data_IF_297751251160
#
_entry.id   IF_297751251160
#
_cell.length_a   1.000
_cell.length_b   1.000
_cell.length_c   1.000
_cell.angle_alpha   90.00
_cell.angle_beta   90.00
_cell.angle_gamma   90.00
#
_symmetry.space_group_name_H-M   'P 1'
#
loop_
_entity.id
_entity.type
_entity.pdbx_description
1 polymer ?
#
# COMPACT_ATOMS: atom_id res chain seq x y z
N UNK A 1 12.22 -4.49 18.07
CA UNK A 1 11.74 -5.73 17.90
C UNK A 1 10.30 -4.93 18.97
N UNK A 2 9.17 -4.42 18.62
CA UNK A 2 8.05 -3.60 19.36
C UNK A 2 7.04 -3.71 18.67
N UNK A 3 6.23 -5.41 19.22
CA UNK A 3 4.60 -5.19 18.93
C UNK A 3 4.25 -4.47 19.79
N UNK A 4 2.93 -3.60 18.65
CA UNK A 4 2.35 -3.21 19.28
C UNK A 4 1.01 -3.63 19.50
N UNK A 5 0.69 -3.82 20.90
CA UNK A 5 -0.81 -4.43 21.39
C UNK A 5 -1.83 -2.95 21.51
N UNK A 6 -2.61 -3.30 20.38
CA UNK A 6 -4.00 -2.28 20.79
C UNK A 6 -4.92 -3.14 21.05
N UNK A 7 -5.93 -3.07 22.71
CA UNK A 7 -6.84 -2.93 22.99
C UNK A 7 -7.71 -1.93 23.54
N UNK A 8 -8.23 -1.55 23.10
CA UNK A 8 -9.62 -0.69 23.78
C UNK A 8 -11.12 -0.10 22.16
N UNK A 9 -11.68 -0.77 21.85
CA UNK A 9 -12.28 -0.31 21.52
C UNK A 9 -14.13 -0.56 21.84
N UNK A 10 -15.35 0.21 21.99
CA UNK A 10 -16.43 -0.26 22.72
C UNK A 10 -17.06 -1.73 21.88
N UNK A 11 -17.31 -2.42 22.41
CA UNK A 11 -18.57 -3.57 21.91
C UNK A 11 -19.49 -3.36 21.23
N UNK A 12 -19.30 -3.01 19.74
CA UNK A 12 -20.38 -2.21 18.72
C UNK A 12 -20.33 -2.26 17.25
N UNK A 13 -19.04 -2.42 16.90
CA UNK A 13 -18.82 -2.44 15.40
C UNK A 13 -18.72 -2.91 14.90
N UNK A 14 -19.49 -2.81 13.33
CA UNK A 14 -19.63 -4.09 11.85
C UNK A 14 -18.57 -4.71 12.05
N UNK A 15 -17.60 -6.12 11.58
CA UNK A 15 -17.12 -6.94 11.67
C UNK A 15 -15.87 -6.25 10.60
N UNK A 16 -16.08 -5.67 9.21
CA UNK A 16 -15.30 -5.03 8.37
C UNK A 16 -14.33 -4.03 8.72
N UNK A 17 -14.45 -3.10 9.99
CA UNK A 17 -13.61 -2.42 9.79
C UNK A 17 -12.79 -2.60 11.59
N UNK A 18 -13.44 -3.58 11.91
CA UNK A 18 -12.30 -3.79 13.12
C UNK A 18 -11.32 -4.99 13.24
N UNK A 19 -11.36 -5.40 12.02
CA UNK A 19 -10.35 -6.57 11.86
C UNK A 19 -8.85 -5.22 10.41
N UNK A 20 -9.63 -4.48 10.60
CA UNK A 20 -8.87 -3.71 9.11
C UNK A 20 -7.98 -2.99 10.11
N UNK A 21 -7.92 -2.63 11.29
CA UNK A 21 -7.14 -1.26 12.11
C UNK A 21 -6.01 -2.29 13.02
N UNK A 22 -6.22 -3.33 13.12
CA UNK A 22 -5.44 -4.33 13.48
C UNK A 22 -4.23 -4.90 12.21
N UNK A 23 -4.06 -4.11 11.72
CA UNK A 23 -3.03 -5.22 10.27
C UNK A 23 -1.99 -4.08 9.52
N UNK A 24 -2.10 -2.19 9.90
CA UNK A 24 -1.30 -1.83 9.42
C UNK A 24 0.03 -1.67 9.94
N UNK A 25 1.00 -2.37 10.25
CA UNK A 25 2.04 -2.42 10.51
C UNK A 25 2.60 -3.69 10.53
N UNK A 26 2.59 -4.38 9.27
CA UNK A 26 3.87 -5.78 9.15
C UNK A 26 3.73 -5.91 7.67
N UNK A 27 4.72 -4.63 6.83
CA UNK A 27 5.25 -4.84 5.94
C UNK A 27 6.56 -4.99 6.78
N UNK A 28 7.21 -5.95 6.84
CA UNK A 28 8.78 -6.21 7.46
C UNK A 28 9.81 -6.43 6.13
N UNK A 29 9.83 -4.97 5.45
CA UNK A 29 11.18 -4.93 4.73
C UNK A 29 12.25 -5.07 5.18
N UNK A 30 13.34 -5.66 5.37
CA UNK A 30 14.08 -5.85 6.23
C UNK A 30 15.50 -4.80 5.88
N UNK A 31 15.56 -3.54 6.86
CA UNK A 31 16.31 -2.38 6.52
C UNK A 31 17.14 -3.08 7.25
N UNK A 32 18.41 -3.18 6.35
CA UNK A 32 19.84 -3.91 6.77
C UNK A 32 20.56 -2.75 7.21
N UNK A 33 21.31 -2.66 8.37
CA UNK A 33 21.95 -1.73 8.81
C UNK A 33 23.31 -1.91 7.99
N UNK A 34 24.28 -2.24 7.20
CA UNK A 34 25.23 -2.48 7.19
C UNK A 34 25.78 -3.28 5.61
N UNK A 35 24.84 -4.19 4.66
CA UNK A 35 25.12 -4.44 3.09
C UNK A 35 23.44 -5.11 2.64
N UNK A 36 22.99 -4.26 1.58
CA UNK A 36 22.05 -4.94 1.35
C UNK A 36 22.23 -6.43 0.56
N UNK A 37 21.37 -6.94 0.56
CA UNK A 37 21.57 -8.35 -0.30
C UNK A 37 21.18 -8.70 -1.43
N UNK A 38 21.25 -7.67 -2.69
CA UNK A 38 20.87 -7.51 -4.24
C UNK A 38 22.35 -6.93 -4.75
N UNK A 39 22.76 -7.82 -5.20
CA UNK A 39 24.46 -7.49 -5.81
C UNK A 39 24.17 -6.35 -6.74
N UNK A 40 23.43 -6.12 -7.70
CA UNK A 40 23.13 -5.27 -8.70
C UNK A 40 22.11 -4.27 -8.27
N UNK A 41 21.83 -3.98 -7.20
CA UNK A 41 21.20 -2.61 -6.40
C UNK A 41 22.19 -1.92 -6.69
N UNK A 42 20.90 -0.41 -7.31
CA UNK A 42 22.24 0.44 -7.60
C UNK A 42 22.26 1.66 -6.34
N UNK A 43 21.51 1.63 -5.35
CA UNK A 43 21.74 2.62 -4.30
C UNK A 43 21.94 1.60 -3.36
N UNK A 44 22.80 0.26 -3.27
CA UNK A 44 23.25 -0.72 -2.11
C UNK A 44 24.25 0.33 -1.53
N UNK A 45 24.98 1.64 -1.42
CA UNK A 45 25.47 2.46 -0.66
C UNK A 45 24.63 2.92 0.83
N UNK A 46 23.09 3.14 0.30
CA UNK A 46 22.26 3.81 1.06
C UNK A 46 21.68 3.01 1.89
N UNK A 47 20.66 3.36 3.30
CA UNK A 47 20.15 3.26 3.69
C UNK A 47 18.44 2.90 2.75
N UNK A 48 18.56 1.77 2.54
CA UNK A 48 16.84 1.09 1.75
C UNK A 48 16.07 -0.02 2.64
N UNK A 49 15.20 0.14 1.44
CA UNK A 49 14.17 -1.56 1.40
C UNK A 49 14.16 -1.86 0.10
N UNK A 50 13.88 -3.13 0.12
CA UNK A 50 13.62 -3.36 -1.62
C UNK A 50 11.93 -4.10 -0.85
N UNK A 51 10.85 -3.18 -1.89
CA UNK A 51 9.74 -3.30 -1.81
C UNK A 51 9.09 -3.87 -2.91
N UNK A 52 7.93 -4.97 -2.27
CA UNK A 52 7.14 -5.32 -3.57
C UNK A 52 6.60 -4.77 -4.49
N UNK A 53 5.73 -4.68 -5.60
CA UNK A 53 5.29 -3.90 -6.39
C UNK A 53 3.56 -3.72 -5.68
N UNK A 54 3.16 -4.07 -5.04
CA UNK A 54 1.98 -3.98 -4.13
C UNK A 54 2.18 -3.50 -2.68
N UNK A 55 3.51 -2.88 -2.03
CA UNK A 55 3.97 -2.37 -0.83
C UNK A 55 3.06 -0.95 -0.99
N UNK A 56 2.70 -0.39 0.13
CA UNK A 56 2.14 0.66 0.67
C UNK A 56 3.54 1.87 0.13
N UNK A 57 4.85 1.73 0.22
CA UNK A 57 5.53 2.19 -0.35
C UNK A 57 5.52 2.51 -1.39
N UNK A 58 5.14 1.96 -2.33
CA UNK A 58 5.02 2.81 -3.63
C UNK A 58 3.46 2.86 -3.84
N UNK A 59 2.48 2.05 -3.35
CA UNK A 59 1.22 2.93 -3.64
C UNK A 59 0.27 3.87 -2.70
N UNK A 60 0.97 4.24 -1.85
CA UNK A 60 1.05 5.68 -1.22
C UNK A 60 1.16 6.98 -2.34
N UNK A 61 1.57 6.64 -2.80
CA UNK A 61 2.00 7.82 -4.11
C UNK A 61 0.83 7.90 -4.80
N UNK A 62 0.07 6.72 -5.29
CA UNK A 62 -1.00 6.74 -6.51
C UNK A 62 -2.19 7.44 -5.70
N UNK A 63 -2.78 8.69 -6.40
CA UNK A 63 -3.85 9.45 -5.91
C UNK A 63 -5.12 8.15 -5.45
N UNK A 64 -6.03 8.83 -4.85
CA UNK A 64 -7.07 8.04 -4.02
C UNK A 64 -8.05 7.24 -5.21
N UNK A 65 -8.42 8.18 -5.88
CA UNK A 65 -9.08 7.78 -7.59
C UNK A 65 -8.35 6.00 -8.07
N UNK A 66 -7.38 6.33 -8.04
CA UNK A 66 -6.70 5.51 -8.42
C UNK A 66 -6.64 3.89 -7.86
N UNK A 67 -6.54 4.35 -6.48
CA UNK A 67 -6.32 3.46 -5.89
C UNK A 67 -7.82 2.60 -5.95
N UNK A 68 -9.01 3.36 -5.81
CA UNK A 68 -10.82 3.00 -5.73
C UNK A 68 -10.73 2.39 -7.04
N UNK A 69 -10.23 2.93 -7.84
CA UNK A 69 -10.13 2.13 -9.70
C UNK A 69 -9.85 0.87 -9.38
N UNK A 70 -8.65 0.12 -9.06
CA UNK A 70 -8.61 -0.78 -8.81
C UNK A 70 -9.11 -1.83 -7.92
N UNK A 71 -9.50 -1.56 -6.77
CA UNK A 71 -10.71 -1.98 -6.42
C UNK A 71 -11.99 -2.12 -6.83
N UNK A 72 -12.34 -1.26 -7.51
CA UNK A 72 -13.80 -0.97 -8.47
C UNK A 72 -13.63 -2.29 -9.06
N UNK A 73 -12.84 -2.26 -10.25
CA UNK A 73 -12.00 -3.46 -11.49
C UNK A 73 -12.19 -4.52 -10.57
N UNK A 74 -12.20 -5.22 -9.69
CA UNK A 74 -12.30 -6.04 -9.07
C UNK A 74 -13.41 -6.43 -7.90
N UNK A 75 -14.01 -5.72 -7.85
CA UNK A 75 -15.85 -5.93 -7.31
C UNK A 75 -15.25 -5.56 -5.83
N UNK A 76 -14.05 -4.94 -5.25
CA UNK A 76 -13.96 -5.01 -3.70
C UNK A 76 -14.61 -3.60 -2.91
N UNK A 77 -15.54 -3.74 -2.35
CA UNK A 77 -16.06 -2.46 -1.65
C UNK A 77 -15.35 -2.11 -0.59
N UNK A 78 -15.44 -0.65 -0.68
CA UNK A 78 -14.73 0.44 0.00
C UNK A 78 -15.31 1.26 0.34
N UNK A 79 -15.19 1.72 1.77
CA UNK A 79 -15.76 2.73 2.64
C UNK A 79 -15.81 4.73 2.23
N UNK A 80 -16.37 5.05 1.86
CA UNK A 80 -16.36 6.66 1.47
C UNK A 80 -17.02 7.49 2.80
N UNK A 81 -18.02 7.31 3.18
CA UNK A 81 -18.45 7.70 4.56
C UNK A 81 -18.39 7.52 5.71
N UNK A 82 -17.77 8.12 6.79
CA UNK A 82 -17.38 7.53 8.19
C UNK A 82 -18.42 6.58 8.46
N UNK A 83 -18.23 5.41 9.20
CA UNK A 83 -18.90 4.41 9.95
C UNK A 83 -20.38 5.04 10.54
N UNK A 84 -21.11 4.35 10.42
CA UNK A 84 -22.80 4.60 11.34
C UNK A 84 -22.18 4.73 12.81
N UNK A 85 -22.58 5.74 13.61
CA UNK A 85 -22.51 5.67 15.18
C UNK A 85 -20.96 6.76 15.66
N UNK A 86 -20.25 6.90 14.22
CA UNK A 86 -19.13 8.10 14.77
C UNK A 86 -19.72 9.41 14.73
N UNK A 87 -19.96 9.98 15.41
CA UNK A 87 -20.00 11.38 15.56
C UNK A 87 -18.69 12.55 14.85
N UNK A 88 -19.03 12.79 13.43
CA UNK A 88 -18.10 13.28 12.37
C UNK A 88 -18.80 14.93 12.38
N UNK A 89 -17.75 15.56 13.79
CA UNK A 89 -17.91 16.53 13.55
C UNK A 89 -16.95 17.04 12.60
N UNK A 90 -17.05 17.77 11.62
CA UNK A 90 -15.55 18.44 10.72
C UNK A 90 -14.57 18.87 12.03
N UNK A 91 -14.63 19.18 12.73
CA UNK A 91 -14.18 19.56 13.75
C UNK A 91 -12.99 18.46 13.92
N UNK A 92 -12.56 17.50 14.15
CA UNK A 92 -12.30 16.20 15.42
C UNK A 92 -11.51 15.76 14.24
N UNK A 93 -10.97 16.07 13.16
CA UNK A 93 -9.59 15.54 12.29
C UNK A 93 -9.73 14.12 12.23
N UNK A 94 -8.63 13.41 11.99
CA UNK A 94 -8.66 12.02 11.68
C UNK A 94 -8.53 11.45 13.25
N UNK A 95 -8.97 10.42 13.51
CA UNK A 95 -8.87 9.63 14.38
C UNK A 95 -8.29 8.56 14.71
N UNK A 96 -7.16 7.83 14.00
CA UNK A 96 -6.49 6.84 13.63
C UNK A 96 -5.28 7.62 14.94
N UNK A 97 -5.03 6.28 15.56
CA UNK A 97 -4.19 6.41 16.76
C UNK A 97 -2.80 6.72 16.22
N UNK A 98 -1.97 7.21 16.78
CA UNK A 98 -0.56 7.66 16.25
C UNK A 98 0.57 7.73 17.92
N UNK A 99 1.46 6.75 17.94
CA UNK A 99 2.44 7.06 18.56
C UNK A 99 3.13 8.07 18.51
N UNK A 100 3.60 9.04 19.26
CA UNK A 100 4.17 10.91 19.09
C UNK A 100 5.51 10.41 20.21
N UNK A 101 6.47 10.72 19.72
CA UNK A 101 7.82 10.76 20.63
C UNK A 101 7.39 12.60 21.21
N UNK A 102 7.41 12.82 22.12
CA UNK A 102 7.51 13.76 23.23
C UNK A 102 8.89 13.73 24.20
N UNK A 103 8.65 14.59 25.03
CA UNK A 103 9.67 14.95 25.86
C UNK A 103 9.68 13.96 27.08
N UNK A 104 8.39 13.68 27.42
CA UNK A 104 8.26 12.99 28.26
C UNK A 104 8.01 11.37 28.05
N UNK A 105 8.62 11.07 27.20
CA UNK A 105 8.33 9.87 26.21
C UNK A 105 7.51 9.09 25.11
N UNK A 106 6.62 8.17 24.99
CA UNK A 106 5.95 8.08 23.35
C UNK A 106 4.04 8.29 24.23
N UNK A 107 3.37 8.65 23.58
CA UNK A 107 2.20 9.17 23.91
C UNK A 107 1.37 8.68 22.78
N UNK A 108 0.30 7.91 22.53
CA UNK A 108 -0.66 7.78 21.81
C UNK A 108 -1.64 8.33 22.05
N UNK A 109 -1.15 9.26 20.59
CA UNK A 109 -2.22 10.65 20.50
C UNK A 109 -3.28 10.25 18.88
N UNK A 110 -4.37 11.19 19.12
CA UNK A 110 -5.08 10.51 17.33
C UNK A 110 -3.96 11.35 16.62
N UNK A 111 -4.43 11.30 15.35
CA UNK A 111 -3.52 11.56 14.25
C UNK A 111 -3.78 13.32 13.74
N UNK A 112 -5.23 13.85 13.99
CA UNK A 112 -5.45 15.53 14.39
C UNK A 112 -5.98 15.65 12.96
N UNK A 113 -4.93 15.26 11.56
CA UNK A 113 -5.54 15.49 10.26
C UNK A 113 -7.15 15.55 9.77
N UNK A 114 -6.96 17.00 8.95
CA UNK A 114 -8.31 17.19 8.24
C UNK A 114 -8.46 15.67 7.45
N UNK A 115 -9.86 15.52 7.68
CA UNK A 115 -10.73 14.47 6.91
C UNK A 115 -11.68 14.63 5.94
N UNK A 116 -11.37 14.79 4.66
CA UNK A 116 -11.68 15.32 3.53
C UNK A 116 -12.83 14.35 3.00
N UNK A 117 -14.17 14.98 2.56
CA UNK A 117 -15.55 13.91 1.89
C UNK A 117 -14.91 12.92 1.48
N UNK A 118 -15.74 11.87 1.68
CA UNK A 118 -15.46 10.85 0.77
C UNK A 118 -14.18 9.98 1.18
N UNK A 119 -13.57 10.16 2.30
CA UNK A 119 -12.23 9.43 2.53
C UNK A 119 -12.89 8.64 4.12
N UNK A 120 -14.28 8.22 4.18
CA UNK A 120 -14.51 7.88 5.24
C UNK A 120 -14.06 8.41 6.74
N UNK A 121 -13.85 9.59 7.19
CA UNK A 121 -13.51 10.27 8.19
C UNK A 121 -12.06 10.03 8.31
N UNK A 122 -10.92 9.85 7.28
CA UNK A 122 -9.47 9.50 7.62
C UNK A 122 -8.97 10.70 6.86
N UNK A 123 -7.77 10.84 7.39
CA UNK A 123 -6.83 12.11 6.28
C UNK A 123 -6.55 11.13 5.28
N UNK A 124 -5.99 11.80 4.09
CA UNK A 124 -5.82 11.34 3.05
C UNK A 124 -4.16 10.21 3.04
N UNK A 125 -3.47 10.30 3.94
CA UNK A 125 -2.60 9.00 4.34
C UNK A 125 -3.39 8.00 4.76
N UNK A 126 -3.88 7.88 5.93
CA UNK A 126 -4.44 6.93 6.46
C UNK A 126 -5.75 6.30 5.72
N UNK A 127 -6.66 7.84 4.77
CA UNK A 127 -7.48 6.40 3.49
C UNK A 127 -6.96 5.75 2.58
N UNK A 128 -5.75 6.23 2.27
CA UNK A 128 -4.59 5.41 1.10
C UNK A 128 -4.26 4.22 1.89
N UNK A 129 -3.85 4.60 3.30
CA UNK A 129 -3.34 2.65 3.80
C UNK A 129 -4.07 2.14 3.83
N UNK A 130 -5.75 2.63 4.15
CA UNK A 130 -7.30 1.81 4.16
C UNK A 130 -7.30 1.40 2.95
N UNK A 131 -6.98 1.82 1.89
CA UNK A 131 -7.26 1.31 0.28
C UNK A 131 -6.32 0.32 -0.20
N UNK A 132 -4.85 0.42 0.31
CA UNK A 132 -4.00 -0.64 0.19
C UNK A 132 -4.16 -1.96 1.20
N UNK A 133 -4.41 -1.62 2.56
CA UNK A 133 -4.46 -2.90 3.03
C UNK A 133 -6.05 -3.91 2.44
N UNK A 134 -7.30 -2.77 1.75
CA UNK A 134 -7.92 -3.65 1.18
C UNK A 134 -7.27 -4.02 0.05
N UNK A 135 -6.75 -3.96 -0.61
CA UNK A 135 -5.84 -4.05 -2.46
C UNK A 135 -4.77 -5.25 -1.94
N UNK A 136 -4.35 -5.10 -0.66
CA UNK A 136 -3.47 -6.17 -0.04
C UNK A 136 -3.84 -7.01 0.31
N UNK A 137 -5.20 -7.51 0.75
CA UNK A 137 -6.03 -8.40 1.33
C UNK A 137 -6.43 -9.03 0.46
N UNK A 138 -7.06 -8.80 -0.54
CA UNK A 138 -7.17 -9.44 -1.79
C UNK A 138 -6.14 -9.98 -2.93
N UNK A 139 -5.16 -9.66 -2.37
CA UNK A 139 -4.07 -9.83 -3.44
C UNK A 139 -4.23 -9.42 -4.62
N UNK A 140 -4.85 -7.98 -5.09
CA UNK A 140 -4.88 -7.39 -6.03
C UNK A 140 -3.60 -6.54 -6.54
N UNK A 141 -3.30 -7.18 -8.35
CA UNK A 141 -1.89 -6.52 -8.67
C UNK A 141 -1.95 -5.47 -9.14
N UNK A 142 -1.07 -3.94 -8.52
CA UNK A 142 -1.24 -2.70 -9.41
C UNK A 142 -0.92 -2.67 -10.57
N UNK A 143 -0.15 -3.95 -11.14
CA UNK A 143 0.32 -3.94 -12.60
C UNK A 143 -0.81 -3.68 -13.72
N UNK A 144 -1.99 -4.39 -13.32
CA UNK A 144 -3.39 -4.03 -13.91
C UNK A 144 -3.49 -2.06 -14.47
N UNK A 145 -3.29 -1.41 -13.78
CA UNK A 145 -3.05 0.00 -14.02
C UNK A 145 -2.00 0.58 -14.49
N UNK A 146 -0.98 0.02 -14.60
CA UNK A 146 0.22 0.60 -14.92
C UNK A 146 0.34 1.07 -16.37
N UNK A 147 0.64 2.35 -16.84
CA UNK A 147 1.48 2.77 -18.34
C UNK A 147 2.43 2.05 -18.38
N UNK A 148 3.15 2.13 -19.58
CA UNK A 148 3.97 1.75 -20.62
C UNK A 148 5.25 2.15 -19.96
N UNK A 149 4.77 3.34 -19.00
CA UNK A 149 6.48 3.76 -18.43
C UNK A 149 6.57 3.25 -16.67
N UNK A 150 5.64 3.22 -16.32
CA UNK A 150 5.66 2.55 -15.02
C UNK A 150 5.69 0.94 -15.22
N UNK A 151 5.22 0.04 -16.40
CA UNK A 151 5.13 -1.48 -16.27
C UNK A 151 7.29 -1.26 -16.35
N UNK A 152 7.49 -0.71 -17.68
CA UNK A 152 9.14 -0.50 -17.38
C UNK A 152 9.76 -0.24 -16.71
N UNK A 153 9.31 0.73 -15.72
CA UNK A 153 10.20 1.32 -14.57
C UNK A 153 10.29 0.18 -13.39
N UNK A 154 9.31 -0.69 -13.25
CA UNK A 154 8.86 -1.67 -12.39
C UNK A 154 9.44 -3.16 -13.02
N UNK A 155 9.53 -3.42 -14.29
CA UNK A 155 10.29 -4.55 -15.08
C UNK A 155 12.01 -3.90 -14.91
N UNK A 156 12.44 -2.82 -14.98
CA UNK A 156 14.12 -2.70 -14.68
C UNK A 156 14.53 -2.60 -13.00
N UNK A 157 13.17 -2.15 -12.39
CA UNK A 157 13.37 -2.78 -11.02
C UNK A 157 13.67 -4.10 -10.19
N UNK A 158 12.51 -4.74 -10.81
CA UNK A 158 12.29 -6.03 -10.27
C UNK A 158 13.36 -7.24 -11.10
N UNK A 159 13.05 -6.88 -12.54
CA UNK A 159 14.07 -7.76 -13.18
C UNK A 159 14.85 -7.98 -13.64
N UNK A 160 16.42 -8.68 -14.09
CA UNK A 160 17.52 -8.92 -14.79
C UNK A 160 17.23 -8.10 -15.99
N UNK A 161 18.55 -7.29 -15.90
CA UNK A 161 18.41 -6.51 -17.50
C UNK A 161 18.08 -7.28 -18.76
N UNK A 162 18.46 -8.37 -18.54
CA UNK A 162 18.67 -9.55 -19.85
C UNK A 162 17.35 -9.64 -20.11
N UNK A 163 16.08 -9.61 -19.10
CA UNK A 163 14.51 -9.93 -19.08
C UNK A 163 13.94 -8.96 -19.37
N UNK A 164 14.33 -7.81 -19.80
CA UNK A 164 13.79 -6.29 -20.16
C UNK A 164 13.74 -6.32 -21.27
N UNK A 165 12.78 -6.59 -21.71
CA UNK A 165 13.02 -6.78 -23.27
C UNK A 165 12.52 -5.39 -24.41
N UNK A 166 13.27 -4.77 -25.23
CA UNK A 166 12.77 -3.56 -25.37
C UNK A 166 11.30 -3.50 -26.47
N UNK A 167 10.99 -2.14 -26.68
CA UNK A 167 10.03 -1.96 -27.95
C UNK A 167 10.50 -2.35 -29.61
N UNK A 168 9.69 -3.49 -30.05
CA UNK A 168 10.47 -3.83 -31.26
C UNK A 168 9.64 -2.65 -32.16
N UNK A 169 10.76 -2.55 -32.96
CA UNK A 169 10.18 -1.20 -34.01
C UNK A 169 8.96 -1.25 -34.44
N UNK A 170 8.11 -0.44 -34.53
CA UNK A 170 6.67 -0.90 -35.15
C UNK A 170 5.92 -1.95 -34.03
N UNK A 171 5.96 -1.93 -33.13
CA UNK A 171 5.37 -2.62 -32.00
C UNK A 171 4.15 -1.99 -31.31
N UNK A 172 2.72 -2.20 -31.40
CA UNK A 172 1.67 -1.24 -30.97
C UNK A 172 1.90 -1.37 -29.40
N UNK A 173 1.83 -0.42 -28.96
CA UNK A 173 1.77 0.38 -27.13
C UNK A 173 1.38 -1.00 -26.28
N UNK A 174 -0.15 -0.66 -27.04
CA UNK A 174 -0.70 -2.38 -25.74
C UNK A 174 -0.39 -3.28 -25.86
N UNK A 175 0.08 -3.47 -26.93
CA UNK A 175 0.60 -4.90 -27.34
C UNK A 175 2.35 -4.79 -26.36
N UNK A 176 3.47 -3.88 -26.77
CA UNK A 176 4.17 -4.29 -26.12
C UNK A 176 3.95 -4.02 -24.03
N UNK A 177 2.80 -3.27 -24.01
CA UNK A 177 2.63 -2.86 -22.34
C UNK A 177 1.86 -4.78 -22.14
N UNK A 178 0.94 -5.17 -23.01
CA UNK A 178 0.73 -6.43 -21.94
C UNK A 178 1.67 -7.55 -22.05
N UNK A 179 3.02 -7.03 -22.81
CA UNK A 179 4.40 -8.44 -22.88
C UNK A 179 4.87 -8.20 -21.42
N UNK A 180 5.08 -6.43 -21.39
CA UNK A 180 5.92 -6.31 -19.86
C UNK A 180 4.99 -6.81 -18.58
N UNK A 181 3.69 -6.49 -18.62
CA UNK A 181 2.72 -6.98 -17.63
C UNK A 181 2.28 -8.50 -17.08
N UNK A 182 2.85 -9.08 -18.54
CA UNK A 182 2.91 -10.59 -18.56
C UNK A 182 4.23 -11.10 -17.97
N UNK A 183 5.06 -10.34 -18.42
CA UNK A 183 6.31 -10.67 -17.70
C UNK A 183 6.45 -10.59 -16.46
N UNK A 184 6.04 -9.30 -15.49
CA UNK A 184 6.10 -8.69 -14.31
C UNK A 184 5.59 -10.07 -13.36
N UNK A 185 3.91 -10.45 -14.31
CA UNK A 185 3.34 -11.69 -13.42
C UNK A 185 3.90 -12.68 -13.02
N UNK A 186 4.61 -13.26 -14.48
CA UNK A 186 5.21 -14.46 -14.46
C UNK A 186 6.57 -14.76 -13.61
N UNK A 187 7.38 -13.52 -13.35
CA UNK A 187 8.74 -13.64 -13.15
C UNK A 187 9.14 -12.79 -11.39
N UNK A 188 7.50 -12.35 -11.15
CA UNK A 188 8.22 -11.06 -9.93
C UNK A 188 6.34 -11.67 -9.05
N UNK A 189 6.90 -12.04 -8.00
CA UNK A 189 5.80 -12.62 -7.36
C UNK A 189 5.25 -11.14 -6.51
N UNK A 190 3.83 -10.95 -6.26
CA UNK A 190 3.48 -9.74 -5.15
C UNK A 190 3.91 -10.08 -3.37
N UNK A 191 4.03 -9.06 -2.58
CA UNK A 191 4.99 -8.97 -1.39
C UNK A 191 4.53 -10.45 -0.56
N UNK A 192 5.60 -11.66 -0.43
CA UNK A 192 5.56 -12.81 0.20
C UNK A 192 4.95 -12.66 1.71
N UNK A 193 5.48 -11.34 2.38
CA UNK A 193 5.39 -11.30 3.83
C UNK A 193 4.23 -10.24 3.89
N UNK A 194 3.49 -10.07 3.02
CA UNK A 194 2.21 -9.02 3.44
C UNK A 194 0.72 -9.79 3.48
N UNK A 195 0.03 -9.45 4.58
CA UNK A 195 -0.58 -10.21 5.14
C UNK A 195 -1.84 -9.90 4.07
N UNK A 196 -2.46 -11.55 3.91
CA UNK A 196 -3.90 -11.67 2.93
C UNK A 196 -4.44 -11.97 3.56
N UNK A 197 -5.51 -12.38 3.13
CA UNK A 197 -7.32 -13.15 3.65
C UNK A 197 -6.90 -14.23 2.99
N UNK A 198 -6.90 -15.09 4.26
CA UNK A 198 -7.26 -16.57 3.89
C UNK A 198 -8.18 -17.28 3.37
N UNK A 199 -8.47 -17.38 2.23
CA UNK A 199 -9.92 -17.98 1.27
C UNK A 199 -10.37 -19.02 2.24
#
# INVERSE_FOLDING_TARGET
MTGCCLTGWPLGSSPTLQTVFQLLINVVSVFTPQKCPIPDCPIRRSLHGHHPRDCLFYLRDWDVPRLQGLLQDNNIGFNTDPPAGTRATPADGCRVMEQKETFDGLVDEPCGKETPAGYAGLCQAHYKEYLVSLINSHSLDPVDLYTVQEAETVCRRHLPAAQVLPRDPGEDEEVYRGRLVKTLRDGVPLGPKIPRRRK
#
